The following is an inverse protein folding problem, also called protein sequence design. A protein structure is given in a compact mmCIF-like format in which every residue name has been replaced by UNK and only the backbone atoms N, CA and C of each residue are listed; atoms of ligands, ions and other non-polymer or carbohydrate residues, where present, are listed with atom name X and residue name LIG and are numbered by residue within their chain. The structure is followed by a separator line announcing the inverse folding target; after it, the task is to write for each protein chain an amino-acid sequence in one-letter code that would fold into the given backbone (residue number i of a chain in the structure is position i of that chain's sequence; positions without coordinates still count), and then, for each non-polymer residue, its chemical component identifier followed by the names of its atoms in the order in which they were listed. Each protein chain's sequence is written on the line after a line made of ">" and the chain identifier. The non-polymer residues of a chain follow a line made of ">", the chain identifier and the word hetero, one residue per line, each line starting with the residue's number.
data_IF_493877608656
#
_entry.id   IF_493877608656
#
_cell.length_a   1.000
_cell.length_b   1.000
_cell.length_c   1.000
_cell.angle_alpha   90.00
_cell.angle_beta   90.00
_cell.angle_gamma   90.00
#
_symmetry.space_group_name_H-M   'P 1'
#
loop_
_entity.id
_entity.type
_entity.pdbx_description
1 polymer ?
#
# COMPACT_ATOMS: atom_id res chain seq x y z
N UNK A 1 8.33 0.65 10.27
CA UNK A 1 8.42 0.00 9.05
C UNK A 1 7.54 -0.82 8.78
N UNK A 2 6.61 -0.15 7.70
CA UNK A 2 5.67 -1.09 7.27
C UNK A 2 6.12 -1.60 5.95
N UNK A 3 5.34 -2.86 5.71
CA UNK A 3 5.80 -3.50 4.44
C UNK A 3 4.61 -4.19 3.93
N UNK A 4 4.27 -4.36 2.77
CA UNK A 4 3.22 -4.68 1.76
C UNK A 4 3.72 -5.72 0.95
N UNK A 5 3.52 -7.09 1.25
CA UNK A 5 4.23 -8.49 0.66
C UNK A 5 2.97 -9.04 -0.24
N UNK A 6 3.27 -9.47 -2.23
CA UNK A 6 2.43 -9.74 -2.76
C UNK A 6 3.10 -11.39 -2.31
N UNK A 7 2.49 -12.44 -2.32
CA UNK A 7 2.67 -13.74 -1.96
C UNK A 7 1.50 -14.78 -2.59
N UNK A 8 2.15 -15.72 -3.06
CA UNK A 8 0.88 -16.90 -3.88
C UNK A 8 -0.10 -17.47 -2.82
N UNK A 9 -1.20 -16.87 -2.88
CA UNK A 9 -2.16 -17.86 -2.32
C UNK A 9 -2.21 -19.18 -1.42
N UNK A 10 -1.70 -19.88 -2.34
CA UNK A 10 -1.17 -21.39 -1.79
C UNK A 10 -0.27 -21.05 -0.52
N UNK A 11 0.40 -20.56 -0.42
CA UNK A 11 1.41 -19.93 0.78
C UNK A 11 1.14 -19.07 1.55
N UNK A 12 0.05 -18.30 1.56
CA UNK A 12 -0.51 -17.78 2.51
C UNK A 12 -0.37 -17.88 4.16
N UNK A 13 -1.15 -19.18 4.37
CA UNK A 13 -1.15 -19.17 5.65
C UNK A 13 0.21 -20.24 6.22
N UNK A 14 1.32 -20.32 5.74
CA UNK A 14 2.51 -20.75 6.05
C UNK A 14 3.24 -19.39 6.15
N UNK A 15 3.14 -18.64 5.27
CA UNK A 15 3.99 -17.36 5.57
C UNK A 15 3.12 -16.59 6.56
N UNK A 16 2.13 -16.72 7.29
CA UNK A 16 1.28 -15.98 8.23
C UNK A 16 1.50 -16.59 10.10
N UNK A 17 2.22 -18.39 9.72
CA UNK A 17 2.32 -18.89 10.67
C UNK A 17 4.04 -18.29 10.47
N UNK A 18 4.93 -17.86 10.09
CA UNK A 18 6.58 -18.19 10.00
C UNK A 18 6.64 -16.36 10.46
N UNK A 19 5.36 -15.64 10.03
CA UNK A 19 5.66 -14.46 11.08
C UNK A 19 5.47 -13.89 12.34
N UNK A 20 4.03 -15.21 12.71
CA UNK A 20 4.18 -15.11 14.07
C UNK A 20 5.18 -15.71 14.99
N UNK A 21 6.47 -16.29 14.65
CA UNK A 21 7.70 -16.53 15.37
C UNK A 21 8.66 -15.34 15.34
N UNK A 22 8.29 -14.66 14.61
CA UNK A 22 9.51 -13.44 14.93
C UNK A 22 8.86 -12.17 15.82
N UNK A 23 9.53 -12.34 16.70
CA UNK A 23 9.24 -11.41 17.93
C UNK A 23 9.27 -10.15 18.15
N UNK A 24 9.97 -9.85 16.53
CA UNK A 24 10.21 -8.28 16.46
C UNK A 24 8.74 -7.71 15.41
N UNK A 25 7.94 -8.36 15.66
CA UNK A 25 6.69 -8.39 14.47
C UNK A 25 5.96 -8.34 15.09
N UNK A 26 5.54 -6.77 15.35
CA UNK A 26 4.28 -5.89 16.18
C UNK A 26 2.92 -6.75 15.74
N UNK A 27 2.61 -6.89 14.18
CA UNK A 27 1.42 -7.17 13.47
C UNK A 27 1.73 -7.46 12.11
N UNK A 28 1.02 -9.02 11.74
CA UNK A 28 0.66 -8.95 10.90
C UNK A 28 -0.72 -9.28 10.27
N UNK A 29 -1.44 -8.70 9.22
CA UNK A 29 -2.51 -8.65 8.76
C UNK A 29 -2.47 -8.68 7.31
N UNK A 30 -3.47 -9.62 6.83
CA UNK A 30 -3.73 -9.98 5.73
C UNK A 30 -4.72 -9.13 5.06
N UNK A 31 -4.88 -8.93 4.02
CA UNK A 31 -5.52 -7.84 3.31
C UNK A 31 -6.12 -7.96 1.73
N UNK A 32 -6.86 -7.83 1.53
CA UNK A 32 -7.30 -8.45 -0.01
C UNK A 32 -6.71 -7.07 -1.51
N UNK A 33 -6.75 -7.77 -2.21
CA UNK A 33 -6.05 -7.43 -3.03
C UNK A 33 -6.83 -5.82 -3.53
N UNK A 34 -7.53 -5.87 -3.64
CA UNK A 34 -8.02 -4.07 -4.13
C UNK A 34 -7.69 -3.03 -2.98
N UNK A 35 -7.48 -4.28 -2.11
CA UNK A 35 -7.18 -2.51 -0.70
C UNK A 35 -5.73 -2.71 -0.58
N UNK A 36 -4.82 -3.48 -1.01
CA UNK A 36 -3.75 -3.48 -1.48
C UNK A 36 -3.24 -2.13 -2.54
N UNK A 37 -3.95 -2.59 -3.65
CA UNK A 37 -3.86 -1.59 -4.61
C UNK A 37 -4.19 -0.54 -4.26
N UNK A 38 -5.65 0.15 -3.94
CA UNK A 38 -5.80 1.18 -2.82
C UNK A 38 -4.84 2.19 -1.95
N UNK A 39 -4.07 1.27 -1.00
CA UNK A 39 -3.02 1.81 -0.46
C UNK A 39 -1.98 2.07 -1.34
N UNK A 40 -1.71 1.87 -2.38
CA UNK A 40 -0.71 1.58 -3.01
C UNK A 40 -0.45 3.13 -4.05
N UNK A 41 -1.76 3.68 -4.64
CA UNK A 41 -2.35 4.13 -5.56
C UNK A 41 -2.34 5.61 -4.30
N UNK A 42 -3.06 5.60 -3.25
CA UNK A 42 -3.15 6.61 -2.33
C UNK A 42 -1.63 7.25 -2.03
N UNK A 43 -0.78 6.21 -1.89
CA UNK A 43 0.57 6.77 -1.77
C UNK A 43 1.58 7.11 -2.85
N UNK A 44 1.20 6.42 -3.73
CA UNK A 44 1.52 7.49 -5.03
C UNK A 44 1.00 8.60 -5.30
N UNK A 45 -0.18 9.02 -5.15
CA UNK A 45 -1.18 10.17 -4.71
C UNK A 45 -0.58 11.21 -4.05
N UNK A 46 0.01 10.57 -2.74
CA UNK A 46 0.69 11.49 -1.83
C UNK A 46 1.78 11.99 -1.97
N UNK A 47 2.64 11.56 -2.94
CA UNK A 47 3.91 11.71 -3.07
C UNK A 47 3.95 11.97 -4.31
N UNK A 48 2.99 12.62 -5.24
CA UNK A 48 2.71 13.06 -6.36
C UNK A 48 2.57 14.79 -5.95
N UNK A 49 1.75 14.81 -5.15
CA UNK A 49 1.20 16.37 -3.93
C UNK A 49 2.48 16.55 -3.26
N UNK A 50 3.15 15.82 -3.33
CA UNK A 50 4.36 16.42 -2.53
C UNK A 50 5.30 17.15 -4.00
N UNK A 51 5.53 16.20 -5.05
CA UNK A 51 6.12 16.91 -5.86
C UNK A 51 5.52 18.85 -6.84
N UNK A 52 4.23 18.42 -6.68
CA UNK A 52 3.35 19.46 -6.81
C UNK A 52 3.06 20.36 -5.85
N UNK A 53 3.81 20.39 -4.52
CA UNK A 53 3.97 21.68 -3.41
C UNK A 53 5.82 22.21 -3.63
N UNK A 54 6.24 21.19 -4.30
CA UNK A 54 7.52 21.59 -4.68
C UNK A 54 7.90 22.27 -5.79
N UNK A 55 6.77 22.64 -6.81
CA UNK A 55 6.65 22.96 -8.29
C UNK A 55 7.51 22.62 -9.20
N UNK A 56 7.56 20.87 -8.97
CA UNK A 56 8.34 20.06 -9.79
C UNK A 56 7.00 19.40 -10.85
N UNK A 57 6.06 19.05 -10.27
CA UNK A 57 4.60 18.92 -11.09
C UNK A 57 3.52 19.73 -11.09
N UNK A 58 2.33 19.78 -11.94
CA UNK A 58 1.32 20.81 -11.96
C UNK A 58 -0.22 19.50 -11.37
N UNK A 59 -0.40 20.62 -10.49
CA UNK A 59 -1.69 19.70 -9.61
C UNK A 59 -3.09 19.66 -11.05
N UNK A 60 -3.58 18.30 -10.89
CA UNK A 60 -4.79 17.73 -11.15
C UNK A 60 -5.95 17.45 -10.10
N UNK A 61 -6.90 17.34 -10.74
CA UNK A 61 -8.44 18.03 -10.45
C UNK A 61 -8.75 16.54 -9.37
N UNK A 62 -8.88 16.61 -7.80
CA UNK A 62 -8.99 15.73 -7.05
C UNK A 62 -10.17 14.97 -7.70
N UNK A 63 -11.31 15.75 -8.32
CA UNK A 63 -12.28 14.41 -8.27
C UNK A 63 -12.12 13.70 -9.26
N UNK A 64 -11.42 14.18 -10.51
CA UNK A 64 -10.29 13.19 -11.29
C UNK A 64 -9.77 12.03 -10.96
N UNK A 65 -9.31 11.89 -9.72
CA UNK A 65 -8.25 11.54 -9.11
C UNK A 65 -8.56 10.56 -8.15
N UNK A 66 -9.97 11.11 -7.61
CA UNK A 66 -11.03 9.75 -6.69
C UNK A 66 -11.74 8.49 -7.50
N UNK A 67 -11.97 9.50 -9.18
CA UNK A 67 -12.89 8.47 -9.73
C UNK A 67 -11.84 7.01 -10.45
N UNK A 68 -10.45 7.57 -10.65
CA UNK A 68 -9.50 6.61 -10.55
C UNK A 68 -8.92 5.47 -9.58
N UNK A 69 -9.50 5.61 -8.08
CA UNK A 69 -9.02 4.48 -7.46
C UNK A 69 -10.06 4.01 -6.96
#
# INVERSE_FOLDING_TARGET
>A
MKILLDIQDSKAAFFMELLKNFSFIKKATQISENKAELIMDIKKAVEELKLVKEGKMEARNAEDLIDEL
#
